data_IF_639000130520
#
_entry.id   IF_639000130520
#
_cell.length_a   1.000
_cell.length_b   1.000
_cell.length_c   1.000
_cell.angle_alpha   90.00
_cell.angle_beta   90.00
_cell.angle_gamma   90.00
#
_symmetry.space_group_name_H-M   'P 1'
#
loop_
_entity.id
_entity.type
_entity.pdbx_description
1 polymer ?
#
# COMPACT_ATOMS: atom_id res chain seq x y z
N UNK A 1 -57.74 16.96 -67.06
CA UNK A 1 -57.13 16.75 -65.90
C UNK A 1 -56.65 15.78 -65.60
N UNK A 2 -55.63 15.43 -65.12
CA UNK A 2 -54.62 14.21 -64.87
C UNK A 2 -54.73 14.73 -63.67
N UNK A 3 -55.14 12.86 -62.88
CA UNK A 3 -54.95 12.82 -61.71
C UNK A 3 -54.05 12.15 -61.71
N UNK A 4 -53.17 12.60 -60.58
CA UNK A 4 -52.00 11.76 -60.00
C UNK A 4 -52.40 10.57 -58.67
N UNK A 5 -52.16 9.51 -58.60
CA UNK A 5 -52.51 8.89 -57.63
C UNK A 5 -51.09 8.83 -57.10
N UNK A 6 -51.19 9.06 -55.48
CA UNK A 6 -50.19 8.84 -54.20
C UNK A 6 -51.02 7.49 -53.71
N UNK A 7 -50.11 6.08 -53.57
CA UNK A 7 -50.15 5.33 -52.60
C UNK A 7 -48.73 5.63 -51.29
N UNK A 8 -49.53 5.69 -50.53
CA UNK A 8 -48.79 5.56 -48.80
C UNK A 8 -48.70 4.22 -48.54
N UNK A 9 -47.97 3.98 -48.82
CA UNK A 9 -47.36 2.33 -47.18
C UNK A 9 -46.58 2.88 -46.80
N UNK A 10 -47.73 2.91 -45.65
CA UNK A 10 -47.40 2.87 -44.12
C UNK A 10 -46.17 2.01 -43.63
N UNK A 11 -45.39 1.84 -43.36
CA UNK A 11 -44.10 0.67 -42.98
C UNK A 11 -44.29 0.91 -41.37
N UNK A 12 -44.74 0.31 -40.82
CA UNK A 12 -45.06 0.24 -39.19
C UNK A 12 -43.40 -0.10 -39.06
N UNK A 13 -42.54 0.25 -38.55
CA UNK A 13 -41.18 -0.30 -38.15
C UNK A 13 -41.59 -0.54 -36.17
N UNK A 14 -41.65 -1.76 -36.11
CA UNK A 14 -41.52 -2.15 -34.53
C UNK A 14 -40.03 -2.06 -34.19
N UNK A 15 -40.07 -1.38 -33.18
CA UNK A 15 -39.14 -1.34 -32.24
C UNK A 15 -39.17 -2.27 -31.17
N UNK A 16 -38.01 -2.93 -31.26
CA UNK A 16 -38.18 -4.18 -30.49
C UNK A 16 -37.13 -3.76 -29.61
N UNK A 17 -37.32 -3.64 -28.34
CA UNK A 17 -36.63 -2.50 -27.31
C UNK A 17 -35.62 -3.99 -27.22
N UNK A 18 -34.00 -3.59 -27.22
CA UNK A 18 -32.89 -4.61 -27.10
C UNK A 18 -32.52 -4.01 -25.57
N UNK A 19 -33.11 -5.11 -24.69
CA UNK A 19 -32.48 -5.34 -23.15
C UNK A 19 -30.95 -5.26 -23.51
N UNK A 20 -30.54 -4.54 -22.87
CA UNK A 20 -28.53 -4.51 -22.51
C UNK A 20 -28.86 -5.28 -21.17
N UNK A 21 -28.82 -6.38 -21.46
CA UNK A 21 -28.56 -7.41 -20.38
C UNK A 21 -26.93 -6.77 -19.96
N UNK A 22 -26.61 -6.11 -19.32
CA UNK A 22 -25.26 -5.57 -18.36
C UNK A 22 -25.08 -6.83 -17.70
N UNK A 23 -24.44 -7.24 -18.31
CA UNK A 23 -23.48 -8.59 -17.97
C UNK A 23 -22.43 -8.46 -16.48
N UNK A 24 -23.01 -8.91 -15.33
CA UNK A 24 -22.20 -8.78 -14.53
C UNK A 24 -20.64 -9.32 -14.21
N UNK A 25 -20.03 -8.41 -13.92
CA UNK A 25 -18.64 -8.68 -13.81
C UNK A 25 -18.42 -9.78 -13.41
N UNK A 26 -17.57 -10.67 -14.02
CA UNK A 26 -16.76 -11.77 -13.69
C UNK A 26 -16.25 -11.73 -12.11
N UNK A 27 -17.15 -12.31 -11.59
CA UNK A 27 -16.18 -12.70 -9.78
C UNK A 27 -14.84 -12.98 -10.39
N UNK A 28 -14.04 -12.28 -9.73
CA UNK A 28 -12.45 -12.23 -9.06
C UNK A 28 -12.28 -14.03 -8.55
N UNK A 29 -11.88 -15.28 -8.67
CA UNK A 29 -11.80 -16.36 -7.88
C UNK A 29 -11.28 -16.02 -6.16
N UNK A 30 -11.86 -16.33 -5.24
CA UNK A 30 -10.63 -16.30 -3.78
C UNK A 30 -9.46 -17.00 -3.77
N UNK A 31 -9.61 -18.25 -4.51
CA UNK A 31 -8.31 -18.71 -4.83
C UNK A 31 -7.13 -18.47 -5.30
N UNK A 32 -7.40 -17.29 -6.18
CA UNK A 32 -6.33 -16.95 -6.88
C UNK A 32 -6.30 -15.48 -6.24
N UNK A 33 -6.38 -15.31 -5.34
CA UNK A 33 -5.96 -13.97 -4.52
C UNK A 33 -5.24 -14.52 -3.11
N UNK A 34 -4.72 -15.37 -3.03
CA UNK A 34 -3.93 -16.41 -1.47
C UNK A 34 -2.90 -16.05 -1.89
N UNK A 35 -2.25 -15.12 -1.01
CA UNK A 35 -1.03 -15.05 -0.67
C UNK A 35 -0.13 -15.87 -0.60
N UNK A 36 -0.05 -16.88 -0.76
CA UNK A 36 0.88 -18.22 -0.56
C UNK A 36 0.92 -18.21 -1.78
N UNK A 37 0.42 -18.01 -2.91
CA UNK A 37 0.98 -18.01 -4.13
C UNK A 37 2.01 -16.87 -4.77
N UNK A 38 3.48 -17.39 -5.09
CA UNK A 38 4.28 -16.46 -5.35
C UNK A 38 4.12 -15.38 -6.34
N UNK A 39 2.93 -15.79 -7.95
CA UNK A 39 2.70 -15.22 -8.24
C UNK A 39 1.42 -13.89 -8.00
N UNK A 40 1.04 -13.89 -6.59
CA UNK A 40 -0.06 -12.82 -6.13
C UNK A 40 1.07 -12.10 -5.18
N UNK A 41 2.38 -12.53 -4.67
CA UNK A 41 3.05 -11.87 -4.14
C UNK A 41 3.99 -11.13 -5.19
N UNK A 42 4.45 -11.55 -5.66
CA UNK A 42 4.85 -10.69 -6.92
C UNK A 42 4.02 -9.39 -7.62
N UNK A 43 2.63 -9.58 -7.66
CA UNK A 43 1.87 -8.85 -8.17
C UNK A 43 1.97 -7.74 -7.40
N UNK A 44 1.65 -7.89 -5.39
CA UNK A 44 1.65 -6.87 -4.86
C UNK A 44 3.08 -6.00 -5.08
N UNK A 45 3.93 -6.78 -4.98
CA UNK A 45 5.55 -6.12 -4.74
C UNK A 45 5.46 -5.08 -6.31
N UNK A 46 5.39 -5.81 -7.64
CA UNK A 46 5.56 -5.27 -8.36
C UNK A 46 4.24 -3.49 -8.45
N UNK A 47 3.54 -3.56 -8.16
CA UNK A 47 2.31 -2.65 -7.98
C UNK A 47 2.89 -1.48 -7.01
N UNK A 48 3.21 -2.33 -5.89
CA UNK A 48 3.94 -1.28 -4.98
C UNK A 48 5.34 -0.30 -5.87
N UNK A 49 6.16 -0.98 -6.21
CA UNK A 49 7.23 -0.13 -6.66
C UNK A 49 6.95 0.72 -8.23
N UNK A 50 5.86 0.18 -8.66
CA UNK A 50 5.53 0.93 -9.38
C UNK A 50 4.88 2.35 -9.21
N UNK A 51 3.84 2.51 -8.08
CA UNK A 51 3.70 3.66 -7.51
C UNK A 51 4.81 4.36 -6.69
N UNK A 52 5.33 3.78 -6.21
CA UNK A 52 6.62 4.03 -5.67
C UNK A 52 8.01 5.27 -6.43
N UNK A 53 7.88 4.55 -7.84
CA UNK A 53 8.53 5.20 -8.43
C UNK A 53 7.92 6.03 -9.35
N UNK A 54 6.68 6.31 -9.09
CA UNK A 54 5.96 7.64 -10.26
C UNK A 54 5.72 8.57 -9.23
N UNK A 55 6.04 8.83 -8.09
CA UNK A 55 5.77 9.57 -6.86
C UNK A 55 5.77 11.01 -7.42
N UNK A 56 5.09 12.07 -7.23
CA UNK A 56 5.61 13.25 -7.60
C UNK A 56 5.58 14.07 -5.69
N UNK A 57 6.19 15.26 -5.63
CA UNK A 57 7.34 15.17 -5.86
C UNK A 57 8.16 13.61 -6.05
N UNK A 58 9.05 13.94 -7.18
CA UNK A 58 9.71 13.07 -6.85
C UNK A 58 10.67 12.44 -5.29
N UNK A 59 10.89 11.46 -5.15
CA UNK A 59 11.55 11.13 -3.99
C UNK A 59 13.23 11.05 -4.29
N UNK A 60 14.37 11.25 -3.73
CA UNK A 60 15.57 10.69 -3.66
C UNK A 60 16.09 9.28 -3.00
N UNK A 61 15.30 9.28 -1.72
CA UNK A 61 15.79 7.64 -0.68
C UNK A 61 14.16 6.77 -0.62
N UNK A 62 13.56 7.16 -1.81
CA UNK A 62 12.49 5.61 -2.14
C UNK A 62 13.68 4.47 -2.14
N UNK A 63 13.26 3.86 -1.25
CA UNK A 63 13.42 2.38 -1.30
C UNK A 63 12.82 1.29 -1.74
N UNK A 64 13.08 0.38 -2.48
CA UNK A 64 12.42 -1.10 -3.37
C UNK A 64 12.19 -1.65 -2.21
N UNK A 65 10.62 -2.00 -2.22
CA UNK A 65 9.84 -2.84 -1.36
C UNK A 65 9.99 -4.35 -1.78
N UNK A 66 10.20 -5.10 -1.04
CA UNK A 66 10.28 -6.68 -1.55
C UNK A 66 9.61 -7.34 -0.46
N UNK A 67 8.73 -8.66 -0.98
CA UNK A 67 8.31 -9.47 -0.06
C UNK A 67 8.95 -9.98 1.39
N UNK A 68 7.91 -10.03 2.03
CA UNK A 68 8.37 -10.09 3.54
C UNK A 68 7.65 -11.72 3.95
N UNK A 69 8.13 -13.03 4.28
CA UNK A 69 6.78 -14.10 4.53
C UNK A 69 6.65 -13.80 5.61
N UNK A 70 7.32 -13.41 6.92
CA UNK A 70 7.40 -13.04 8.17
C UNK A 70 6.32 -12.04 8.62
N UNK A 71 5.87 -10.86 8.13
CA UNK A 71 5.18 -10.14 7.48
C UNK A 71 3.72 -10.02 7.06
N UNK A 72 3.98 -11.18 6.18
CA UNK A 72 2.82 -11.78 5.40
C UNK A 72 1.95 -13.01 6.04
N UNK A 73 2.70 -13.71 7.05
CA UNK A 73 2.20 -14.54 8.30
C UNK A 73 1.34 -13.84 9.06
N UNK A 74 1.97 -12.59 10.20
CA UNK A 74 1.07 -11.75 10.64
C UNK A 74 -0.14 -11.24 10.10
N UNK A 75 0.33 -10.95 8.73
CA UNK A 75 -1.06 -10.22 8.10
C UNK A 75 -2.28 -11.08 7.95
N UNK A 76 -1.48 -12.62 7.47
CA UNK A 76 -3.05 -13.92 7.63
C UNK A 76 -3.74 -13.83 8.67
N UNK A 77 -2.76 -14.42 9.62
CA UNK A 77 -3.12 -14.45 11.05
C UNK A 77 -4.30 -13.48 11.11
N UNK A 78 -3.72 -11.77 11.35
CA UNK A 78 -4.72 -10.94 11.68
C UNK A 78 -6.25 -10.62 11.06
N UNK A 79 -5.86 -11.21 9.31
CA UNK A 79 -7.24 -11.13 8.76
C UNK A 79 -8.27 -12.57 8.89
N UNK A 80 -7.61 -13.41 9.93
CA UNK A 80 -8.55 -14.37 9.64
C UNK A 80 -9.63 -13.49 11.55
N UNK A 81 -8.92 -12.86 11.97
CA UNK A 81 -9.96 -12.47 13.24
C UNK A 81 -10.81 -11.68 12.91
N UNK A 82 -10.96 -11.35 11.56
CA UNK A 82 -12.12 -10.71 10.59
C UNK A 82 -12.61 -9.65 11.43
N UNK A 83 -11.98 -9.22 11.80
CA UNK A 83 -12.92 -7.46 13.15
C UNK A 83 -11.89 -6.22 11.98
N UNK A 84 -12.57 -5.65 11.69
CA UNK A 84 -12.22 -4.28 10.83
C UNK A 84 -11.86 -3.34 12.13
N UNK A 85 -10.81 -3.41 12.66
CA UNK A 85 -10.04 -2.82 13.69
C UNK A 85 -8.65 -2.53 13.90
N UNK A 86 -8.19 -1.40 14.33
CA UNK A 86 -7.18 -1.24 13.83
C UNK A 86 -5.66 -2.24 14.50
N UNK A 87 -4.97 -2.81 14.55
CA UNK A 87 -4.57 -3.97 15.07
C UNK A 87 -3.35 -3.84 16.25
N UNK A 88 -2.85 -4.33 17.25
CA UNK A 88 -1.48 -4.08 18.08
C UNK A 88 -0.50 -4.10 17.30
N UNK A 89 0.51 -3.02 17.58
CA UNK A 89 1.66 -3.20 16.93
C UNK A 89 2.59 -3.89 17.46
N UNK A 90 2.11 -4.61 18.59
CA UNK A 90 3.31 -6.00 18.44
C UNK A 90 2.81 -7.30 18.44
N UNK A 91 2.03 -7.36 17.56
CA UNK A 91 0.81 -8.77 16.40
C UNK A 91 1.59 -8.35 14.89
N UNK A 92 2.03 -6.50 14.94
CA UNK A 92 3.09 -6.88 13.41
C UNK A 92 4.70 -6.56 13.83
N UNK A 93 5.05 -7.28 14.59
CA UNK A 93 6.42 -7.07 15.09
C UNK A 93 6.68 -8.42 14.35
N UNK A 94 8.19 -7.85 13.66
CA UNK A 94 9.01 -9.24 12.63
C UNK A 94 10.32 -9.01 12.95
N UNK A 95 11.40 -10.15 12.48
CA UNK A 95 12.76 -10.23 12.83
C UNK A 95 13.42 -8.84 12.75
N UNK A 96 13.54 -7.69 13.83
CA UNK A 96 14.44 -6.56 14.28
C UNK A 96 13.52 -5.67 13.46
N UNK A 97 12.40 -5.32 13.43
CA UNK A 97 11.34 -3.98 13.31
C UNK A 97 10.04 -3.98 13.47
N UNK A 98 9.12 -3.13 13.66
CA UNK A 98 7.85 -3.31 13.33
C UNK A 98 7.31 -2.63 11.92
N UNK A 99 6.25 -3.04 12.00
CA UNK A 99 5.81 -2.68 10.81
C UNK A 99 3.87 -2.44 11.16
N UNK A 100 3.73 -1.74 9.55
CA UNK A 100 2.46 -0.80 9.48
C UNK A 100 1.48 -1.29 9.00
N UNK A 101 0.20 -0.89 8.64
CA UNK A 101 -0.66 -1.70 8.38
C UNK A 101 -1.79 -0.78 7.61
N UNK A 102 -2.02 -1.55 6.48
CA UNK A 102 -3.35 -1.29 5.79
C UNK A 102 -4.29 -2.12 5.16
N UNK A 103 -5.59 -2.00 5.54
CA UNK A 103 -6.56 -2.68 5.27
C UNK A 103 -7.84 -2.17 4.75
N UNK A 104 -8.54 -3.45 3.88
CA UNK A 104 -9.72 -2.96 3.25
C UNK A 104 -10.88 -3.63 3.21
N UNK A 105 -11.84 -3.23 3.64
CA UNK A 105 -13.23 -4.64 3.35
C UNK A 105 -13.90 -4.70 2.44
N UNK A 106 -14.58 -5.49 1.87
CA UNK A 106 -15.62 -5.62 1.14
C UNK A 106 -16.55 -6.51 0.79
N UNK A 107 -17.66 -6.90 0.05
CA UNK A 107 -18.58 -7.53 -0.13
C UNK A 107 -18.25 -8.83 -1.35
N UNK A 108 -16.77 -8.38 -1.93
CA UNK A 108 -17.06 -9.31 -3.22
C UNK A 108 -15.35 -9.24 -3.18
N UNK A 109 -14.83 -10.52 -3.83
CA UNK A 109 -13.33 -10.56 -3.85
C UNK A 109 -13.16 -9.89 -4.73
N UNK A 110 -11.88 -9.08 -4.90
CA UNK A 110 -11.52 -8.00 -5.14
C UNK A 110 -9.65 -8.34 -5.92
N UNK A 111 -9.27 -8.31 -6.84
CA UNK A 111 -8.00 -7.93 -7.15
C UNK A 111 -6.92 -7.34 -6.15
N UNK A 112 -5.70 -7.77 -5.89
CA UNK A 112 -4.92 -7.15 -4.81
C UNK A 112 -4.27 -5.64 -5.39
N UNK A 113 -4.20 -5.77 -6.63
CA UNK A 113 -3.91 -4.46 -8.05
C UNK A 113 -4.91 -3.62 -7.60
N UNK A 114 -6.66 -3.88 -7.58
CA UNK A 114 -7.31 -3.01 -7.31
C UNK A 114 -7.46 -2.29 -5.92
N UNK A 115 -7.28 -3.27 -4.63
CA UNK A 115 -6.87 -2.83 -3.49
C UNK A 115 -6.25 -1.75 -3.44
N UNK A 116 -4.69 -1.97 -3.58
CA UNK A 116 -3.88 -1.10 -3.81
C UNK A 116 -3.62 0.16 -4.69
N UNK A 117 -4.40 0.03 -5.50
CA UNK A 117 -5.13 0.79 -6.79
C UNK A 117 -5.90 2.46 -5.42
N UNK A 118 -6.87 1.41 -4.62
CA UNK A 118 -7.88 2.31 -4.01
C UNK A 118 -7.02 2.89 -2.85
N UNK A 119 -6.09 2.18 -2.36
CA UNK A 119 -5.34 2.95 -1.00
C UNK A 119 -4.81 4.00 -1.97
N UNK A 120 -4.12 3.89 -2.61
CA UNK A 120 -2.93 4.74 -3.65
C UNK A 120 -3.31 5.87 -3.93
N UNK A 121 -5.12 5.90 -4.34
CA UNK A 121 -6.13 6.64 -4.90
C UNK A 121 -6.22 7.83 -4.39
N UNK A 122 -6.03 7.99 -2.31
CA UNK A 122 -5.91 9.06 -1.51
C UNK A 122 -4.75 9.96 -1.71
N UNK A 123 -3.91 9.81 -2.99
CA UNK A 123 -2.74 10.92 -3.23
C UNK A 123 -3.72 12.42 -3.88
N UNK A 124 -4.82 11.83 -4.41
CA UNK A 124 -5.55 13.33 -4.73
C UNK A 124 -6.33 14.19 -3.41
N UNK A 125 -6.17 13.59 -2.72
CA UNK A 125 -6.40 14.35 -1.24
C UNK A 125 -5.33 15.00 -0.81
N UNK A 126 -4.00 14.22 -0.85
CA UNK A 126 -2.42 14.59 -0.27
C UNK A 126 -1.35 15.44 -1.18
N UNK A 127 -1.13 16.40 -0.61
CA UNK A 127 -0.38 17.42 -1.05
C UNK A 127 1.38 17.49 -0.01
N UNK A 128 2.12 17.10 -0.84
CA UNK A 128 3.81 16.64 -0.27
C UNK A 128 4.08 18.69 0.42
N UNK A 129 4.58 18.04 1.63
CA UNK A 129 4.78 18.84 3.08
C UNK A 129 3.76 19.63 3.52
N UNK A 130 2.55 19.67 3.23
CA UNK A 130 1.43 20.27 3.84
C UNK A 130 0.53 19.52 4.45
N UNK A 131 0.11 19.63 5.46
CA UNK A 131 -0.74 18.97 6.71
C UNK A 131 -2.15 18.98 5.54
N UNK A 132 -2.82 17.79 5.64
CA UNK A 132 -3.96 17.91 5.24
C UNK A 132 -4.98 18.15 6.41
N UNK A 133 -5.60 19.13 5.79
CA UNK A 133 -6.95 19.24 6.89
C UNK A 133 -7.50 18.30 7.32
N UNK A 134 -7.78 18.04 9.04
CA UNK A 134 -8.78 17.20 9.61
C UNK A 134 -10.27 17.24 9.21
N UNK A 135 -10.36 17.34 8.20
CA UNK A 135 -11.80 16.77 7.38
C UNK A 135 -11.88 15.34 7.78
N UNK A 136 -13.02 14.54 8.86
CA UNK A 136 -13.21 13.48 9.11
C UNK A 136 -13.41 12.55 8.01
N UNK A 137 -13.45 12.90 7.00
CA UNK A 137 -13.83 12.29 5.66
C UNK A 137 -12.95 11.75 4.96
N UNK A 138 -11.99 13.01 5.22
CA UNK A 138 -10.82 12.32 4.47
C UNK A 138 -9.74 12.00 4.85
N UNK A 139 -8.98 10.57 4.19
CA UNK A 139 -7.81 9.79 4.48
C UNK A 139 -6.81 9.78 3.69
N UNK A 140 -5.58 9.89 4.47
CA UNK A 140 -4.13 9.72 3.43
C UNK A 140 -3.38 8.66 3.70
N UNK A 141 -4.05 8.06 4.77
CA UNK A 141 -2.60 7.33 5.58
C UNK A 141 -2.59 6.42 4.84
N UNK A 142 -3.74 5.46 4.16
CA UNK A 142 -3.21 4.14 3.33
C UNK A 142 -1.76 4.78 1.95
N UNK A 143 -2.09 5.86 1.37
CA UNK A 143 -1.33 6.36 0.60
C UNK A 143 -0.21 6.91 0.92
N UNK A 144 -0.07 7.40 2.20
CA UNK A 144 1.30 7.76 2.71
C UNK A 144 2.33 6.38 2.34
N UNK A 145 1.59 5.62 3.50
CA UNK A 145 1.99 4.27 3.67
C UNK A 145 2.92 3.52 2.43
N UNK A 146 1.74 3.58 1.61
CA UNK A 146 2.55 2.77 0.36
C UNK A 146 3.56 3.55 -0.33
N UNK A 147 3.71 4.74 -0.37
CA UNK A 147 5.13 5.97 -0.76
C UNK A 147 6.01 5.94 0.61
N UNK A 148 5.48 5.13 1.57
CA UNK A 148 6.46 5.39 2.97
C UNK A 148 8.10 5.19 2.42
N UNK A 149 9.10 6.10 2.32
CA UNK A 149 10.22 5.64 1.80
C UNK A 149 11.14 4.49 2.59
N UNK A 150 10.81 4.57 3.72
CA UNK A 150 11.85 3.30 4.57
C UNK A 150 11.31 2.16 5.13
N UNK A 151 9.41 2.11 4.50
CA UNK A 151 9.03 1.05 4.41
C UNK A 151 9.25 -0.15 2.85
N UNK A 152 10.65 -1.03 3.37
CA UNK A 152 11.23 -1.82 2.19
C UNK A 152 10.27 -3.32 2.37
N UNK A 153 9.94 -3.65 3.56
CA UNK A 153 9.26 -4.71 3.36
C UNK A 153 7.59 -4.58 3.02
N UNK A 154 7.25 -5.97 2.56
CA UNK A 154 5.54 -5.80 2.23
C UNK A 154 5.52 -7.25 2.92
N UNK A 155 4.24 -7.80 3.50
CA UNK A 155 3.61 -9.17 3.17
C UNK A 155 2.17 -8.39 3.80
N UNK A 156 1.47 -9.15 3.29
CA UNK A 156 -0.03 -9.08 2.94
C UNK A 156 -1.06 -10.61 3.26
N UNK A 157 -2.31 -10.28 3.62
CA UNK A 157 -3.21 -11.57 4.41
C UNK A 157 -4.38 -11.56 3.74
N UNK A 158 -5.43 -12.23 3.20
CA UNK A 158 -6.67 -12.11 2.66
C UNK A 158 -7.34 -13.46 3.56
N UNK A 159 -8.38 -12.98 4.25
CA UNK A 159 -9.41 -13.72 4.89
C UNK A 159 -11.30 -13.23 4.34
N UNK A 160 -11.84 -14.69 3.96
CA UNK A 160 -13.02 -14.84 3.58
C UNK A 160 -13.83 -15.01 5.28
N UNK A 161 -14.55 -13.99 5.65
CA UNK A 161 -15.22 -13.84 6.80
C UNK A 161 -16.49 -13.61 6.71
N UNK A 162 -17.31 -14.63 7.52
CA UNK A 162 -18.62 -14.93 7.11
C UNK A 162 -18.95 -15.86 6.20
N UNK A 163 -20.26 -16.45 5.94
CA UNK A 163 -20.93 -17.19 5.31
C UNK A 163 -22.14 -16.79 4.00
N UNK A 164 -21.92 -17.83 3.38
CA UNK A 164 -22.69 -17.04 2.03
C UNK A 164 -23.51 -15.74 1.56
N UNK A 165 -24.42 -15.22 1.81
CA UNK A 165 -24.64 -13.45 1.14
C UNK A 165 -23.95 -12.87 2.18
N UNK A 166 -23.66 -12.93 3.82
CA UNK A 166 -23.32 -12.02 4.44
C UNK A 166 -21.34 -12.24 4.70
N UNK A 167 -20.91 -12.97 3.79
CA UNK A 167 -19.48 -13.28 3.56
C UNK A 167 -19.10 -11.80 3.13
N UNK A 168 -17.85 -11.54 3.62
CA UNK A 168 -16.70 -10.36 3.36
C UNK A 168 -15.64 -10.75 3.46
N UNK A 169 -14.88 -10.09 2.45
CA UNK A 169 -13.17 -10.08 2.51
C UNK A 169 -12.67 -9.26 3.07
N UNK A 170 -11.15 -9.77 3.89
CA UNK A 170 -10.87 -8.38 4.75
C UNK A 170 -9.55 -8.72 4.01
N UNK A 171 -9.04 -7.55 3.74
CA UNK A 171 -7.09 -7.12 2.94
C UNK A 171 -6.39 -6.68 3.96
N UNK A 172 -5.60 -7.28 4.79
CA UNK A 172 -4.49 -6.45 5.45
C UNK A 172 -3.02 -6.56 4.63
N UNK A 173 -2.49 -5.56 4.69
CA UNK A 173 -0.70 -5.58 4.59
C UNK A 173 -0.33 -5.21 5.73
N UNK A 174 1.63 -5.54 5.95
CA UNK A 174 2.21 -5.30 6.72
C UNK A 174 2.82 -4.51 6.35
N UNK A 175 3.57 -3.20 6.27
CA UNK A 175 4.79 -2.83 6.02
C UNK A 175 5.84 -2.53 6.36
N UNK A 176 7.34 -3.15 6.31
CA UNK A 176 8.08 -2.65 7.96
C UNK A 176 9.59 -1.98 6.93
N UNK A 177 10.24 -1.59 7.76
CA UNK A 177 9.89 -0.84 8.79
C UNK A 177 8.21 0.24 8.97
N UNK A 178 7.49 0.35 9.99
CA UNK A 178 6.47 1.25 9.97
C UNK A 178 6.68 2.81 9.52
N UNK A 179 5.84 2.88 8.72
CA UNK A 179 5.28 4.03 8.35
C UNK A 179 5.04 5.27 9.02
N UNK A 180 4.12 6.28 7.91
CA UNK A 180 3.05 6.90 8.80
C UNK A 180 3.45 7.72 10.20
N UNK A 181 4.66 8.22 10.53
CA UNK A 181 5.26 8.90 11.79
C UNK A 181 4.56 10.15 12.10
N UNK A 182 3.96 10.09 12.83
CA UNK A 182 2.56 11.29 13.24
C UNK A 182 3.42 12.90 12.92
N UNK A 183 4.89 12.90 12.93
CA UNK A 183 5.44 13.93 13.25
C UNK A 183 5.93 14.32 11.89
N UNK A 184 5.96 13.39 10.56
CA UNK A 184 6.09 13.51 9.47
C UNK A 184 5.33 13.05 8.44
N UNK A 185 4.17 12.61 8.67
CA UNK A 185 3.47 12.05 7.59
C UNK A 185 3.02 12.89 6.48
N UNK A 186 3.01 14.10 6.19
CA UNK A 186 2.72 15.23 5.46
C UNK A 186 4.33 15.13 4.29
N UNK A 187 5.66 14.54 4.90
CA UNK A 187 6.53 14.05 3.84
C UNK A 187 6.76 12.59 4.21
N UNK A 188 6.29 11.80 3.65
CA UNK A 188 6.56 10.37 3.51
C UNK A 188 7.87 9.82 3.23
N UNK A 189 8.91 10.59 2.10
CA UNK A 189 9.82 10.58 1.58
C UNK A 189 10.48 11.54 1.43
N UNK A 190 12.07 11.66 1.18
CA UNK A 190 12.27 12.84 0.80
C UNK A 190 12.37 13.30 -0.80
N UNK A 191 12.26 14.56 -0.71
CA UNK A 191 11.74 15.41 -2.39
C UNK A 191 13.83 15.22 -2.81
N UNK A 192 13.28 14.88 -3.94
CA UNK A 192 14.66 15.32 -4.65
C UNK A 192 15.18 14.68 -5.88
N UNK A 193 15.95 14.61 -6.67
CA UNK A 193 15.74 13.39 -7.70
C UNK A 193 16.35 12.30 -7.39
N UNK A 194 15.33 11.59 -8.00
CA UNK A 194 15.76 10.02 -8.17
C UNK A 194 16.93 8.96 -7.65
N UNK A 195 17.22 8.54 -6.50
CA UNK A 195 18.01 7.59 -6.15
C UNK A 195 19.00 8.83 -5.43
N UNK A 196 18.76 9.78 -5.52
CA UNK A 196 20.21 11.05 -5.13
C UNK A 196 20.41 10.62 -3.46
N UNK A 197 20.03 10.25 -2.66
CA UNK A 197 20.48 9.66 -1.61
C UNK A 197 21.54 8.24 -1.71
N UNK A 198 21.31 7.77 -2.84
CA UNK A 198 21.53 6.21 -2.81
C UNK A 198 22.24 5.97 -4.59
N UNK A 199 23.14 6.74 -4.87
CA UNK A 199 23.58 6.62 -6.03
C UNK A 199 24.25 5.13 -6.36
N UNK A 200 24.95 4.55 -5.44
CA UNK A 200 25.29 3.13 -5.94
C UNK A 200 24.59 2.46 -5.94
N UNK A 201 23.42 2.21 -5.23
CA UNK A 201 22.70 1.50 -4.69
C UNK A 201 21.22 2.00 -5.27
N UNK A 202 20.74 2.07 -6.75
CA UNK A 202 19.78 2.78 -7.47
C UNK A 202 18.98 1.19 -8.71
N UNK A 203 17.77 0.92 -8.76
CA UNK A 203 17.31 -0.11 -9.61
C UNK A 203 16.14 0.47 -9.79
N UNK A 204 16.20 1.46 -11.34
CA UNK A 204 14.55 2.23 -11.35
C UNK A 204 14.01 3.10 -11.19
N UNK A 205 14.51 4.10 -10.33
CA UNK A 205 14.81 5.15 -9.54
C UNK A 205 14.17 4.67 -7.98
N UNK A 206 14.05 3.68 -7.58
CA UNK A 206 14.33 2.84 -6.16
C UNK A 206 16.05 2.63 -5.54
N UNK A 207 15.73 3.12 -4.19
CA UNK A 207 17.33 2.45 -3.32
C UNK A 207 17.09 1.21 -3.20
N UNK A 208 17.99 0.69 -3.03
CA UNK A 208 18.09 -1.19 -2.66
C UNK A 208 19.16 -1.50 -1.63
N UNK A 209 19.69 -0.37 -0.66
CA UNK A 209 20.13 -0.16 0.49
C UNK A 209 19.75 0.38 1.71
N UNK A 210 18.52 -0.88 2.18
CA UNK A 210 18.05 -0.52 3.02
C UNK A 210 19.02 -0.24 4.55
N UNK A 211 18.61 0.01 5.55
CA UNK A 211 19.34 -0.08 7.00
C UNK A 211 18.65 -1.21 7.58
N UNK A 212 19.02 -2.39 7.66
CA UNK A 212 18.28 -3.99 8.26
C UNK A 212 18.48 -3.84 10.03
N UNK A 213 19.04 -2.56 10.48
CA UNK A 213 18.95 -2.19 11.81
C UNK A 213 17.98 -1.14 12.15
N UNK A 214 17.14 -1.72 13.38
CA UNK A 214 16.14 -0.62 14.23
C UNK A 214 16.80 -0.14 14.90
N UNK A 215 15.67 1.00 15.04
CA UNK A 215 16.25 1.81 16.84
C UNK A 215 14.79 1.55 17.04
N UNK A 216 15.31 1.09 18.66
CA UNK A 216 13.98 0.85 19.41
C UNK A 216 13.60 2.04 20.44
N UNK A 217 14.69 2.84 20.74
CA UNK A 217 14.06 4.75 20.92
C UNK A 217 14.08 5.91 20.05
N UNK A 218 13.17 6.35 19.50
CA UNK A 218 12.84 7.48 18.93
C UNK A 218 13.34 8.63 19.01
N UNK A 219 14.74 8.81 19.58
CA UNK A 219 15.59 9.48 20.39
C UNK A 219 17.14 9.29 19.82
N UNK A 220 16.92 8.33 19.21
CA UNK A 220 18.48 8.02 19.17
C UNK A 220 19.21 8.93 18.05
N UNK A 221 18.93 9.90 17.40
CA UNK A 221 19.52 10.76 16.99
C UNK A 221 20.30 11.56 17.88
N UNK A 222 19.42 12.17 19.10
CA UNK A 222 20.01 12.50 20.39
C UNK A 222 21.03 11.85 21.11
N UNK A 223 21.14 10.76 21.33
CA UNK A 223 21.48 9.53 21.88
C UNK A 223 22.72 9.37 21.31
N UNK A 224 23.08 9.29 20.27
CA UNK A 224 24.19 9.14 19.58
C UNK A 224 24.84 10.38 19.41
N UNK A 225 24.35 11.28 19.77
CA UNK A 225 25.57 12.94 19.55
C UNK A 225 25.93 12.94 21.12
N UNK A 226 24.91 12.52 22.21
CA UNK A 226 25.38 12.87 23.94
C UNK A 226 26.32 11.28 24.03
N UNK A 227 25.62 10.59 24.51
CA UNK A 227 26.43 9.54 25.36
C UNK A 227 27.59 8.96 23.68
N UNK A 228 26.69 8.45 23.10
CA UNK A 228 27.63 8.24 21.84
C UNK A 228 27.56 6.56 21.45
N UNK A 229 28.00 6.42 20.37
CA UNK A 229 27.54 4.55 20.25
C UNK A 229 28.36 3.82 21.07
N UNK A 230 29.19 3.99 21.57
CA UNK A 230 30.37 3.16 22.96
C UNK A 230 29.69 3.21 24.01
N UNK A 231 28.24 3.68 24.40
CA UNK A 231 27.37 3.34 25.41
C UNK A 231 26.63 2.08 25.20
N UNK A 232 26.77 1.30 25.85
CA UNK A 232 26.19 0.12 25.82
C UNK A 232 25.08 -0.18 25.81
N UNK A 233 23.64 0.42 26.06
CA UNK A 233 22.33 1.25 25.97
C UNK A 233 22.34 1.99 24.39
N UNK A 234 22.61 2.58 23.90
CA UNK A 234 22.80 3.22 22.64
C UNK A 234 23.09 2.23 21.75
N UNK A 235 23.96 1.54 21.97
CA UNK A 235 24.67 0.60 20.79
C UNK A 235 23.39 -0.85 20.76
N UNK A 236 22.46 -0.82 21.92
CA UNK A 236 21.49 -2.06 21.93
C UNK A 236 20.27 -1.40 21.45
N UNK A 237 19.92 -0.11 21.98
CA UNK A 237 18.40 0.19 21.91
C UNK A 237 18.51 1.51 20.28
N UNK A 238 20.15 2.05 19.91
CA UNK A 238 19.79 2.83 19.15
C UNK A 238 20.97 1.94 17.71
N UNK A 239 20.55 0.68 17.24
CA UNK A 239 21.12 0.41 16.17
C UNK A 239 21.67 0.79 15.08
N UNK A 240 19.78 0.72 14.36
CA UNK A 240 20.35 2.00 13.07
C UNK A 240 21.31 2.88 13.15
N UNK A 241 20.77 3.57 14.45
CA UNK A 241 21.66 5.11 14.24
C UNK A 241 23.07 5.08 14.18
N UNK A 242 23.90 3.94 15.00
CA UNK A 242 25.05 3.57 15.20
C UNK A 242 25.92 2.86 14.11
N UNK A 243 24.98 1.72 13.26
CA UNK A 243 25.87 0.69 12.75
C UNK A 243 25.22 1.38 10.87
N UNK A 244 24.22 1.90 10.65
CA UNK A 244 23.49 2.24 9.22
C UNK A 244 24.63 3.90 8.95
N UNK A 245 25.22 3.64 8.19
CA UNK A 245 25.72 5.31 8.07
C UNK A 245 25.82 5.60 6.30
N UNK A 246 25.68 4.61 5.25
CA UNK A 246 25.21 4.88 4.30
C UNK A 246 24.03 4.39 3.61
N UNK A 247 23.39 3.58 4.46
CA UNK A 247 21.67 2.68 4.21
C UNK A 247 20.49 4.09 4.34
N UNK A 248 19.49 3.71 3.82
CA UNK A 248 18.88 4.60 3.98
C UNK A 248 17.60 3.88 5.41
N UNK A 249 17.59 4.90 5.96
CA UNK A 249 16.69 4.91 7.22
C UNK A 249 15.77 6.03 7.96
#
# INVERSE_FOLDING_TARGET
MTMKHFLFLAVASGFLPVLIVQAKPAQVPYKTLLTELASVQEEIVTVHNTFRRGVSPPASNMLKMNWSEEAAQNARMLSKDCEFVESNALKRRITNTFCGENRYLTTDPVSWSNVIRIWYSEFKYFKYGEWTLTDDDVTVEHYTQIVWATSYLIGCGLASCGKGKSAHYLYICHYCHEGNDPNKKNEPYRRGTPCGDCPDYCEDKLCTNPCLYYDEYSNCKAQTRGPGCSHVSVQQLCKASCLCHTEIK
#
